data_IF_752465943717
#
_entry.id   IF_752465943717
#
_cell.length_a   1.000
_cell.length_b   1.000
_cell.length_c   1.000
_cell.angle_alpha   90.00
_cell.angle_beta   90.00
_cell.angle_gamma   90.00
#
_symmetry.space_group_name_H-M   'P 1'
#
loop_
_entity.id
_entity.type
_entity.pdbx_description
1 polymer ?
#
# COMPACT_ATOMS: atom_id res chain seq x y z
N UNK A 1 6.35 21.56 15.84
CA UNK A 1 5.02 21.37 14.71
C UNK A 1 4.07 20.68 16.15
N UNK A 2 2.68 21.66 16.42
CA UNK A 2 1.61 21.06 16.97
C UNK A 2 1.05 19.70 16.90
N UNK A 3 1.05 18.95 17.94
CA UNK A 3 0.62 17.65 17.89
C UNK A 3 -1.24 17.62 17.79
N UNK A 4 -1.66 16.91 16.58
CA UNK A 4 -3.15 16.72 16.32
C UNK A 4 -3.78 15.90 17.52
N UNK A 5 -4.56 16.01 18.01
CA UNK A 5 -5.49 15.72 18.80
C UNK A 5 -5.92 14.42 17.94
N UNK A 6 -6.42 13.28 18.94
CA UNK A 6 -7.57 12.49 18.46
C UNK A 6 -8.67 13.33 18.43
N UNK A 7 -9.43 14.53 19.09
CA UNK A 7 -10.46 15.04 19.02
C UNK A 7 -10.59 15.54 17.57
N UNK A 8 -9.06 16.51 17.31
CA UNK A 8 -9.08 17.05 15.81
C UNK A 8 -9.06 15.95 15.13
N UNK A 9 -8.40 14.91 15.17
CA UNK A 9 -8.97 14.00 13.78
C UNK A 9 -10.53 14.08 13.80
N UNK A 10 -11.37 13.32 14.90
CA UNK A 10 -12.69 12.66 14.67
C UNK A 10 -13.72 14.07 13.88
N UNK A 11 -12.88 15.52 14.16
CA UNK A 11 -13.74 16.27 14.08
C UNK A 11 -13.07 16.26 12.30
N UNK A 12 -12.43 16.56 12.13
CA UNK A 12 -11.61 16.54 10.80
C UNK A 12 -12.31 15.57 9.93
N UNK A 13 -12.57 14.34 10.11
CA UNK A 13 -12.84 13.36 9.90
C UNK A 13 -14.78 13.55 9.57
N UNK A 14 -15.32 13.72 10.17
CA UNK A 14 -16.78 14.09 10.09
C UNK A 14 -17.16 15.21 8.94
N UNK A 15 -16.06 15.99 9.28
CA UNK A 15 -16.40 17.28 8.83
C UNK A 15 -15.98 17.28 6.84
N UNK A 16 -15.13 15.97 7.06
CA UNK A 16 -14.72 15.21 5.41
C UNK A 16 -16.44 14.59 4.99
N UNK A 17 -16.82 13.86 5.26
CA UNK A 17 -18.10 13.44 5.39
C UNK A 17 -19.35 14.16 4.98
N UNK A 18 -19.07 15.16 5.51
CA UNK A 18 -20.21 16.32 5.24
C UNK A 18 -19.74 17.03 3.98
N UNK A 19 -18.66 17.35 3.56
CA UNK A 19 -18.43 18.14 2.15
C UNK A 19 -17.62 17.45 1.03
N UNK A 20 -17.52 16.07 0.53
CA UNK A 20 -17.66 15.26 0.30
C UNK A 20 -18.66 15.03 -0.79
N UNK A 21 -20.18 15.29 -0.52
CA UNK A 21 -21.15 14.82 -1.24
C UNK A 21 -21.36 16.22 -1.62
N UNK A 22 -20.55 17.45 -1.51
CA UNK A 22 -20.84 19.23 -2.00
C UNK A 22 -20.05 19.15 -3.06
N UNK A 23 -18.83 18.17 -3.33
CA UNK A 23 -17.73 18.88 -4.25
C UNK A 23 -17.68 17.72 -5.07
N UNK A 24 -17.20 18.01 -6.09
CA UNK A 24 -16.80 16.98 -7.30
C UNK A 24 -15.68 17.60 -8.64
N UNK A 25 -15.71 16.80 -9.34
CA UNK A 25 -13.96 17.17 -9.94
C UNK A 25 -14.63 18.35 -11.49
N UNK A 26 -15.72 18.93 -11.17
CA UNK A 26 -16.24 20.26 -11.93
C UNK A 26 -16.14 21.33 -10.50
N UNK A 27 -15.80 21.38 -9.36
CA UNK A 27 -15.92 22.18 -8.19
C UNK A 27 -14.57 22.73 -8.63
N UNK A 28 -14.60 24.40 -8.74
CA UNK A 28 -13.11 25.22 -8.94
C UNK A 28 -12.36 25.05 -7.43
N UNK A 29 -10.76 25.06 -7.59
CA UNK A 29 -10.18 24.56 -6.65
C UNK A 29 -10.27 25.81 -5.40
N UNK A 30 -10.21 26.99 -6.00
CA UNK A 30 -10.81 28.26 -4.84
C UNK A 30 -12.57 28.53 -4.52
N UNK A 31 -13.03 27.06 -4.45
CA UNK A 31 -14.46 27.14 -4.24
C UNK A 31 -14.18 26.65 -2.24
N UNK A 32 -14.80 27.59 -1.50
CA UNK A 32 -14.65 27.83 0.03
C UNK A 32 -14.68 25.71 0.08
N UNK A 33 -15.42 25.35 0.00
CA UNK A 33 -15.80 23.53 0.73
C UNK A 33 -14.43 23.43 -0.16
N UNK A 34 -13.52 23.45 -1.18
CA UNK A 34 -12.27 23.04 -1.40
C UNK A 34 -11.55 23.19 -1.20
N UNK A 35 -11.53 24.10 -0.56
CA UNK A 35 -10.10 24.97 0.34
C UNK A 35 -10.83 24.35 1.70
N UNK A 36 -11.44 24.17 2.09
CA UNK A 36 -12.08 23.27 3.25
C UNK A 36 -11.59 21.83 3.46
N UNK A 37 -12.22 21.57 2.22
CA UNK A 37 -12.10 20.03 2.33
C UNK A 37 -10.15 20.05 2.39
N UNK A 38 -9.66 20.54 1.69
CA UNK A 38 -7.78 20.28 1.72
C UNK A 38 -7.10 20.40 3.24
N UNK A 39 -7.75 21.75 3.94
CA UNK A 39 -7.26 22.01 5.19
C UNK A 39 -7.55 20.46 6.29
N UNK A 40 -8.99 20.12 6.11
CA UNK A 40 -9.19 18.99 6.89
C UNK A 40 -8.84 17.84 7.10
N UNK A 41 -8.69 17.50 5.34
CA UNK A 41 -7.89 16.25 4.79
C UNK A 41 -6.62 16.61 5.52
N UNK A 42 -5.40 17.45 5.78
CA UNK A 42 -4.18 17.79 6.03
C UNK A 42 -4.12 17.26 7.59
N UNK A 43 -5.31 17.99 8.41
CA UNK A 43 -5.58 17.44 9.70
C UNK A 43 -5.24 15.83 9.80
N UNK A 44 -6.70 14.96 9.21
CA UNK A 44 -6.37 13.76 9.08
C UNK A 44 -5.04 13.04 8.45
N UNK A 45 -4.89 13.64 7.66
CA UNK A 45 -3.54 12.94 6.75
C UNK A 45 -2.29 12.88 7.96
N UNK A 46 -2.12 14.53 8.62
CA UNK A 46 -0.64 14.67 9.63
C UNK A 46 -1.12 13.71 11.09
N UNK A 47 -2.02 13.21 11.74
CA UNK A 47 -3.08 12.21 12.17
C UNK A 47 -2.34 10.94 12.00
N UNK A 48 -2.67 10.60 11.17
CA UNK A 48 -2.95 9.08 10.68
C UNK A 48 -1.19 8.64 9.76
N UNK A 49 -0.92 10.08 9.61
CA UNK A 49 1.12 9.86 9.56
C UNK A 49 1.76 9.19 10.75
N UNK A 50 0.99 9.83 12.31
CA UNK A 50 1.98 9.69 13.18
C UNK A 50 1.56 8.30 13.84
N UNK A 51 0.00 8.02 13.59
CA UNK A 51 -0.87 6.95 14.32
C UNK A 51 -1.08 5.58 13.67
N UNK A 52 -1.28 5.79 12.90
CA UNK A 52 -1.83 5.03 11.63
C UNK A 52 -0.65 4.71 10.53
N UNK A 53 0.66 4.47 10.38
CA UNK A 53 1.80 4.69 9.25
C UNK A 53 1.06 3.32 7.96
N UNK A 54 1.57 3.99 7.31
CA UNK A 54 1.23 2.54 6.27
C UNK A 54 2.89 1.92 6.28
N UNK A 55 2.56 0.81 6.80
CA UNK A 55 4.09 0.05 6.49
C UNK A 55 4.19 -0.44 4.67
N UNK A 56 5.74 -0.51 4.70
CA UNK A 56 5.78 -0.99 3.08
C UNK A 56 5.13 -2.65 3.50
N UNK A 57 4.51 -3.26 2.08
CA UNK A 57 4.41 -4.46 2.25
C UNK A 57 6.16 -5.21 2.65
N UNK A 58 5.79 -6.44 3.20
CA UNK A 58 6.68 -7.60 3.32
C UNK A 58 7.25 -7.97 1.98
N UNK A 59 8.43 -8.67 1.65
CA UNK A 59 8.27 -9.59 0.47
C UNK A 59 7.65 -10.86 0.44
N UNK A 60 7.28 -10.77 1.67
CA UNK A 60 5.99 -12.04 1.48
C UNK A 60 4.77 -11.79 0.67
N UNK A 61 4.33 -10.65 1.44
CA UNK A 61 3.12 -9.40 1.18
C UNK A 61 3.29 -9.91 -0.90
N UNK A 62 4.24 -8.85 -0.84
CA UNK A 62 4.19 -8.21 -2.32
C UNK A 62 4.57 -9.77 -3.38
N UNK A 63 4.97 -11.05 -2.88
CA UNK A 63 4.50 -12.25 -3.95
C UNK A 63 3.37 -12.58 -4.02
N UNK A 64 2.52 -12.87 -2.35
CA UNK A 64 1.20 -13.00 -2.11
C UNK A 64 0.65 -11.91 -3.27
N UNK A 65 0.02 -11.22 -3.16
CA UNK A 65 -0.26 -9.73 -3.59
C UNK A 65 -0.35 -10.06 -5.02
N UNK A 66 0.57 -10.39 -5.67
CA UNK A 66 1.47 -10.24 -7.02
C UNK A 66 0.56 -11.63 -7.37
N UNK A 67 1.05 -12.50 -6.69
CA UNK A 67 -0.04 -13.71 -7.48
C UNK A 67 -1.53 -13.52 -7.87
N UNK A 68 -2.48 -13.21 -6.41
CA UNK A 68 -3.78 -12.74 -6.61
C UNK A 68 -3.82 -11.91 -7.83
N UNK A 69 -3.21 -10.71 -7.46
CA UNK A 69 -3.48 -9.80 -8.97
C UNK A 69 -3.19 -10.33 -10.51
N UNK A 70 -1.84 -11.82 -10.64
CA UNK A 70 -2.24 -12.18 -11.93
C UNK A 70 -2.79 -13.45 -12.14
N UNK A 71 -3.42 -13.60 -11.39
CA UNK A 71 -4.47 -14.89 -11.08
C UNK A 71 -3.31 -16.38 -11.30
N UNK A 72 -2.17 -16.08 -10.83
CA UNK A 72 -1.40 -16.87 -10.89
C UNK A 72 -1.05 -18.19 -9.60
N UNK A 73 -1.12 -19.25 -9.76
CA UNK A 73 -0.95 -20.13 -9.31
C UNK A 73 0.54 -20.49 -8.44
N UNK A 74 0.91 -20.88 -6.99
CA UNK A 74 2.22 -21.22 -6.37
C UNK A 74 3.08 -22.04 -7.22
N UNK A 75 2.21 -23.13 -7.91
CA UNK A 75 2.98 -24.13 -8.63
C UNK A 75 3.50 -23.61 -9.96
N UNK A 76 2.61 -22.61 -10.63
CA UNK A 76 2.96 -22.04 -12.12
C UNK A 76 4.49 -21.06 -11.79
N UNK A 77 4.19 -20.22 -10.74
CA UNK A 77 5.41 -19.48 -10.24
C UNK A 77 6.83 -20.76 -9.23
N UNK A 78 6.61 -21.56 -9.26
CA UNK A 78 7.38 -22.24 -9.11
C UNK A 78 8.65 -23.15 -10.09
N UNK A 79 7.60 -23.15 -11.37
CA UNK A 79 8.07 -23.94 -12.37
C UNK A 79 8.57 -22.53 -13.34
N UNK A 80 8.41 -21.54 -13.25
CA UNK A 80 8.81 -20.07 -13.63
C UNK A 80 9.87 -19.80 -13.29
N UNK A 81 10.18 -20.00 -12.01
CA UNK A 81 11.48 -19.42 -11.20
C UNK A 81 12.22 -20.49 -11.13
N UNK A 82 12.07 -21.76 -11.80
CA UNK A 82 12.91 -22.95 -11.05
C UNK A 82 13.56 -23.26 -9.78
N UNK A 83 12.31 -23.64 -8.69
CA UNK A 83 12.19 -24.14 -7.75
C UNK A 83 10.93 -24.41 -7.02
N UNK A 84 11.21 -25.70 -6.07
CA UNK A 84 10.15 -26.17 -5.44
C UNK A 84 9.14 -25.83 -5.09
N UNK A 85 7.59 -26.05 -5.52
CA UNK A 85 6.60 -25.43 -4.49
C UNK A 85 6.71 -25.09 -3.14
N UNK A 86 7.03 -26.33 -2.03
CA UNK A 86 7.81 -25.88 -1.34
C UNK A 86 8.39 -24.58 -0.59
N UNK A 87 9.38 -24.41 -1.61
CA UNK A 87 10.31 -23.03 -1.62
C UNK A 87 9.44 -22.19 -1.61
N UNK A 88 8.48 -21.99 -2.70
CA UNK A 88 7.74 -20.83 -2.87
C UNK A 88 7.08 -20.56 -1.73
N UNK A 89 6.03 -21.62 -1.29
CA UNK A 89 5.16 -21.46 0.10
C UNK A 89 6.12 -21.09 1.05
N UNK A 90 7.48 -21.29 1.09
CA UNK A 90 8.67 -20.80 2.25
C UNK A 90 8.69 -19.36 1.99
N UNK A 91 8.34 -18.76 0.87
CA UNK A 91 8.66 -17.09 0.52
C UNK A 91 7.29 -16.87 0.72
N UNK A 92 6.45 -17.08 0.46
CA UNK A 92 4.99 -16.63 0.82
C UNK A 92 4.49 -16.75 2.34
N UNK A 93 4.61 -17.49 2.99
CA UNK A 93 4.98 -17.60 4.35
C UNK A 93 6.19 -16.49 5.30
N UNK A 94 6.71 -16.36 5.19
CA UNK A 94 8.02 -15.48 5.29
C UNK A 94 8.34 -16.34 6.27
N UNK A 95 8.94 -17.74 6.17
CA UNK A 95 9.90 -18.37 6.45
C UNK A 95 11.24 -18.47 5.98
N UNK A 96 10.96 -18.11 4.79
CA UNK A 96 12.86 -17.82 4.00
C UNK A 96 12.38 -16.48 3.34
N UNK A 97 13.71 -15.96 2.71
CA UNK A 97 14.02 -14.88 1.91
C UNK A 97 14.06 -15.66 0.62
N UNK A 98 13.80 -15.09 -0.25
CA UNK A 98 14.51 -15.00 -2.25
C UNK A 98 15.97 -14.86 -1.83
N UNK A 99 17.02 -15.99 -2.43
CA UNK A 99 18.34 -15.39 -2.68
C UNK A 99 18.00 -14.08 -4.19
N UNK A 100 19.52 -13.29 -4.21
CA UNK A 100 19.29 -12.10 -4.94
C UNK A 100 18.86 -12.67 -6.46
N UNK A 101 19.19 -13.89 -7.07
CA UNK A 101 18.80 -14.43 -8.39
C UNK A 101 17.43 -14.97 -7.94
N UNK A 102 16.77 -15.30 -7.14
CA UNK A 102 15.29 -16.01 -7.43
C UNK A 102 14.32 -14.58 -7.29
N UNK A 103 14.75 -13.63 -6.02
CA UNK A 103 14.44 -11.98 -6.05
C UNK A 103 14.44 -11.28 -7.61
N UNK A 104 15.51 -11.64 -8.60
CA UNK A 104 15.31 -11.08 -9.54
C UNK A 104 14.24 -12.03 -11.01
N UNK A 105 14.05 -13.20 -10.50
CA UNK A 105 13.06 -13.90 -11.24
C UNK A 105 11.77 -13.37 -10.71
N UNK A 106 11.20 -13.20 -9.59
CA UNK A 106 10.08 -13.06 -8.75
C UNK A 106 9.88 -11.66 -9.74
N UNK A 107 10.72 -10.60 -9.42
CA UNK A 107 10.54 -9.38 -9.82
C UNK A 107 9.67 -9.21 -11.25
N UNK A 108 10.62 -10.18 -12.95
CA UNK A 108 10.16 -10.29 -13.90
C UNK A 108 9.04 -10.98 -14.22
N UNK A 109 9.02 -12.08 -12.95
CA UNK A 109 7.38 -13.02 -13.31
C UNK A 109 6.58 -12.33 -12.76
N UNK A 110 6.33 -11.78 -12.08
CA UNK A 110 5.29 -11.22 -10.90
C UNK A 110 5.22 -10.01 -11.26
N UNK A 111 6.41 -8.98 -12.08
CA UNK A 111 5.85 -7.49 -12.16
C UNK A 111 6.12 -6.81 -11.53
N UNK A 112 6.83 -7.46 -9.90
CA UNK A 112 7.26 -6.46 -8.75
C UNK A 112 8.74 -5.51 -9.08
N UNK A 113 8.35 -4.31 -8.64
CA UNK A 113 9.49 -3.70 -9.15
C UNK A 113 10.54 -3.53 -8.16
N UNK A 114 11.74 -4.11 -8.38
CA UNK A 114 12.67 -4.05 -7.70
C UNK A 114 13.33 -3.52 -6.67
N UNK A 115 12.60 -2.37 -6.47
CA UNK A 115 12.79 -1.40 -5.11
C UNK A 115 11.83 -1.68 -3.95
N UNK A 116 10.47 -2.34 -4.65
CA UNK A 116 9.86 -2.92 -3.28
C UNK A 116 10.41 -4.01 -3.13
N UNK A 117 11.34 -4.96 -3.32
CA UNK A 117 11.25 -6.05 -3.04
C UNK A 117 12.88 -6.38 -2.37
N UNK A 118 13.67 -4.98 -2.22
CA UNK A 118 14.75 -4.75 -1.54
C UNK A 118 14.43 -3.90 -0.47
N UNK A 119 13.66 -3.66 0.27
CA UNK A 119 13.29 -2.90 1.61
C UNK A 119 14.03 -2.05 1.77
N UNK A 120 14.13 -0.83 0.85
CA UNK A 120 14.63 0.55 1.24
C UNK A 120 13.40 1.36 1.06
#
# INVERSE_FOLDING_TARGET
>A
MTKITKEQYEFALARIEELLPLVDNSTPVNDKRMVELSVVSDIVIAYEKEHFPIEKPTVAELIELSLEEKGMTQKQLASEIGVSPSRVNDYISGRSEPTLKIARLLCRVLNIHPAAMLGF
#
